data_IF_975465628523
#
_entry.id   IF_975465628523
#
_cell.length_a   1.000
_cell.length_b   1.000
_cell.length_c   1.000
_cell.angle_alpha   90.00
_cell.angle_beta   90.00
_cell.angle_gamma   90.00
#
_symmetry.space_group_name_H-M   'P 1'
#
loop_
_entity.id
_entity.type
_entity.pdbx_description
1 polymer ?
#
# COMPACT_ATOMS: atom_id res chain seq x y z
N UNK A 1 36.77 -13.64 0.23
CA UNK A 1 36.74 -12.48 0.88
C UNK A 1 38.12 -11.60 1.44
N UNK A 2 37.60 -10.06 1.42
CA UNK A 2 39.16 -9.23 1.41
C UNK A 2 38.46 -8.31 2.87
N UNK A 3 39.28 -8.65 3.61
CA UNK A 3 39.01 -7.71 4.91
C UNK A 3 39.53 -6.31 4.37
N UNK A 4 38.93 -5.45 4.51
CA UNK A 4 39.26 -4.10 5.01
C UNK A 4 39.67 -3.80 6.56
N UNK A 5 40.99 -3.04 6.45
CA UNK A 5 41.31 -2.95 8.29
C UNK A 5 40.75 -1.87 8.94
N UNK A 6 40.25 -3.13 10.08
CA UNK A 6 39.85 -2.44 11.57
C UNK A 6 40.40 -0.64 11.72
N UNK A 7 39.13 0.01 12.36
CA UNK A 7 39.60 1.39 12.57
C UNK A 7 37.97 1.09 13.98
N UNK A 8 39.09 1.25 15.05
CA UNK A 8 38.25 0.95 16.32
C UNK A 8 37.86 2.17 16.74
N UNK A 9 36.23 2.39 16.42
CA UNK A 9 35.18 2.88 17.41
C UNK A 9 34.35 2.51 17.69
N UNK A 10 32.90 1.90 17.97
CA UNK A 10 32.20 1.27 17.58
C UNK A 10 31.74 0.23 16.70
N UNK A 11 32.70 -0.51 16.63
CA UNK A 11 32.78 -1.62 15.15
C UNK A 11 31.51 -2.52 14.72
N UNK A 12 31.55 -1.40 13.61
CA UNK A 12 29.88 -1.68 12.22
C UNK A 12 31.24 -2.44 11.34
N UNK A 13 31.58 -3.92 11.26
CA UNK A 13 31.76 -4.98 10.68
C UNK A 13 30.79 -4.75 9.23
N UNK A 14 31.77 -4.04 7.98
CA UNK A 14 30.79 -4.30 7.14
C UNK A 14 31.26 -5.22 6.42
N UNK A 15 30.59 -6.53 5.51
CA UNK A 15 31.26 -7.50 4.67
C UNK A 15 31.17 -7.40 3.37
N UNK A 16 32.29 -8.13 3.06
CA UNK A 16 32.13 -7.80 1.00
C UNK A 16 32.33 -8.99 0.39
N UNK A 17 31.04 -9.60 -0.30
CA UNK A 17 31.47 -10.26 -1.39
C UNK A 17 30.84 -10.02 -2.45
N UNK A 18 31.75 -10.79 -3.62
CA UNK A 18 31.73 -10.59 -5.15
C UNK A 18 30.81 -10.92 -5.73
N UNK A 19 30.31 -10.86 -6.25
CA UNK A 19 28.95 -11.92 -7.15
C UNK A 19 27.92 -12.63 -6.33
N UNK A 20 27.84 -13.33 -5.79
CA UNK A 20 27.18 -13.94 -5.00
C UNK A 20 26.67 -13.79 -3.37
N UNK A 21 26.14 -13.85 -2.71
CA UNK A 21 25.38 -13.50 -0.89
C UNK A 21 25.89 -14.52 -0.52
N UNK A 22 26.51 -15.00 0.49
CA UNK A 22 26.52 -15.93 1.14
C UNK A 22 25.62 -16.57 1.99
N UNK A 23 25.35 -17.89 2.22
CA UNK A 23 24.47 -18.26 2.77
C UNK A 23 23.94 -17.45 4.00
N UNK A 24 24.50 -17.45 4.79
CA UNK A 24 24.56 -17.09 6.18
C UNK A 24 24.47 -15.91 5.84
N UNK A 25 24.10 -14.40 5.29
CA UNK A 25 23.95 -13.34 4.89
C UNK A 25 22.74 -13.18 4.22
N UNK A 26 21.90 -14.34 3.61
CA UNK A 26 21.11 -13.98 2.65
C UNK A 26 19.60 -12.88 3.14
N UNK A 27 19.75 -13.38 5.16
CA UNK A 27 18.34 -12.62 5.78
C UNK A 27 19.03 -11.65 5.97
N UNK A 28 20.15 -10.76 5.98
CA UNK A 28 20.70 -9.59 7.00
C UNK A 28 20.88 -8.78 5.55
N UNK A 29 20.40 -7.69 6.15
CA UNK A 29 20.64 -6.40 5.80
C UNK A 29 21.45 -6.08 4.42
N UNK A 30 21.45 -6.29 3.15
CA UNK A 30 22.80 -6.29 2.21
C UNK A 30 22.73 -5.13 0.82
N UNK A 31 23.50 -4.12 1.33
CA UNK A 31 23.73 -2.91 0.18
C UNK A 31 25.06 -3.56 -1.18
N UNK A 32 24.24 -3.74 -2.46
CA UNK A 32 24.81 -4.00 -3.51
C UNK A 32 24.95 -3.03 -4.05
N UNK A 33 26.15 -2.94 -5.04
CA UNK A 33 26.56 -2.07 -6.07
C UNK A 33 26.80 -3.19 -7.15
N UNK A 34 25.90 -2.57 -8.60
CA UNK A 34 26.06 -3.08 -9.99
C UNK A 34 26.64 -2.36 -10.58
N UNK A 35 27.92 -2.61 -11.29
CA UNK A 35 28.33 -1.59 -12.59
C UNK A 35 27.40 -1.16 -13.83
N UNK A 36 27.39 -0.87 -14.59
CA UNK A 36 26.43 -1.03 -15.92
C UNK A 36 26.89 -1.14 -17.02
N UNK A 37 28.54 -0.93 -16.86
CA UNK A 37 29.43 -0.14 -17.96
C UNK A 37 30.41 -1.88 -17.50
N UNK A 38 31.32 -1.98 -19.38
CA UNK A 38 31.81 -3.08 -19.24
C UNK A 38 33.47 -2.41 -18.52
N UNK A 39 34.01 -1.18 -19.36
CA UNK A 39 34.86 -0.15 -18.91
C UNK A 39 34.96 -0.03 -17.16
N UNK A 40 36.73 0.07 -17.00
CA UNK A 40 37.04 0.84 -15.68
C UNK A 40 36.21 1.95 -15.55
N UNK A 41 35.57 1.84 -14.23
CA UNK A 41 34.77 2.89 -13.73
C UNK A 41 36.23 3.67 -12.94
N UNK A 42 36.04 5.18 -13.54
CA UNK A 42 37.29 5.85 -13.40
C UNK A 42 37.19 6.50 -11.67
N UNK A 43 38.36 6.56 -11.14
CA UNK A 43 38.51 6.62 -10.18
C UNK A 43 38.39 8.07 -9.31
N UNK A 44 36.99 8.59 -9.13
CA UNK A 44 37.07 10.11 -8.71
C UNK A 44 38.33 10.59 -7.39
N UNK A 45 38.13 11.75 -7.53
CA UNK A 45 39.22 12.43 -6.73
C UNK A 45 38.84 13.06 -5.79
N UNK A 46 37.57 13.44 -5.39
CA UNK A 46 36.81 13.51 -4.51
C UNK A 46 35.76 13.37 -3.80
N UNK A 47 35.14 13.58 -2.95
CA UNK A 47 33.53 12.95 -2.78
C UNK A 47 32.45 14.07 -3.74
N UNK A 48 32.83 14.66 -4.08
CA UNK A 48 32.23 15.84 -4.79
C UNK A 48 31.64 15.31 -6.16
N UNK A 49 32.61 15.30 -6.45
CA UNK A 49 33.19 14.14 -8.06
C UNK A 49 32.50 12.94 -8.07
N UNK A 50 32.69 11.95 -6.83
CA UNK A 50 32.38 10.83 -6.59
C UNK A 50 30.71 10.84 -6.64
N UNK A 51 29.97 11.81 -5.78
CA UNK A 51 28.68 11.50 -5.83
C UNK A 51 27.85 12.37 -7.26
N UNK A 52 28.57 13.24 -7.96
CA UNK A 52 27.97 13.15 -9.40
C UNK A 52 28.46 12.50 -10.31
N UNK A 53 29.41 11.37 -10.48
CA UNK A 53 29.95 10.52 -11.46
C UNK A 53 29.58 8.87 -11.20
N UNK A 54 29.99 8.42 -9.66
CA UNK A 54 29.33 7.09 -9.78
C UNK A 54 27.98 6.70 -9.72
N UNK A 55 27.16 7.43 -9.60
CA UNK A 55 25.48 7.11 -9.92
C UNK A 55 25.14 6.68 -11.29
N UNK A 56 25.85 7.74 -12.28
CA UNK A 56 26.01 7.64 -13.86
C UNK A 56 25.99 5.91 -14.09
N UNK A 57 27.63 5.32 -13.70
CA UNK A 57 27.94 4.28 -13.66
C UNK A 57 27.75 2.79 -13.03
N UNK A 58 27.66 3.50 -11.42
CA UNK A 58 27.29 2.16 -10.60
C UNK A 58 25.94 2.41 -10.17
N UNK A 59 24.86 1.49 -10.44
CA UNK A 59 23.86 1.62 -9.39
C UNK A 59 23.90 1.05 -8.15
N UNK A 60 23.27 1.08 -7.12
CA UNK A 60 23.45 0.75 -5.84
C UNK A 60 21.30 0.10 -5.46
N UNK A 61 21.68 -0.66 -4.36
CA UNK A 61 20.53 -1.24 -3.54
C UNK A 61 20.32 -1.97 -2.62
N UNK A 62 19.20 -1.80 -1.76
CA UNK A 62 19.60 -2.54 -0.69
C UNK A 62 18.54 -3.98 -0.79
N UNK A 63 19.32 -5.26 -0.30
CA UNK A 63 18.57 -6.38 -0.25
C UNK A 63 18.34 -6.55 1.01
N UNK A 64 16.93 -6.87 1.76
CA UNK A 64 16.72 -7.37 3.05
C UNK A 64 15.87 -8.58 3.17
N UNK A 65 15.73 -9.20 4.17
CA UNK A 65 14.54 -10.66 3.97
C UNK A 65 13.14 -10.50 4.19
N UNK A 66 13.29 -9.01 3.93
CA UNK A 66 11.72 -8.67 2.73
C UNK A 66 11.45 -8.87 1.28
N UNK A 67 11.22 -10.61 1.09
CA UNK A 67 11.23 -10.84 -0.33
C UNK A 67 10.79 -10.17 -1.03
N UNK A 68 9.49 -9.60 -0.95
CA UNK A 68 8.43 -8.40 -1.73
C UNK A 68 9.43 -7.19 -2.13
N UNK A 69 10.01 -6.47 -0.54
CA UNK A 69 10.71 -5.53 -0.90
C UNK A 69 12.13 -5.82 -1.85
N UNK A 70 12.63 -7.10 -1.94
CA UNK A 70 13.75 -7.21 -2.76
C UNK A 70 13.38 -7.23 -4.16
N UNK A 71 12.29 -7.83 -4.61
CA UNK A 71 11.61 -8.49 -5.73
C UNK A 71 11.49 -7.12 -6.38
N UNK A 72 10.70 -6.15 -5.30
CA UNK A 72 10.41 -4.56 -5.89
C UNK A 72 11.49 -3.86 -6.35
N UNK A 73 12.74 -3.99 -5.33
CA UNK A 73 13.79 -3.22 -5.67
C UNK A 73 14.33 -3.61 -6.69
N UNK A 74 14.62 -4.70 -7.32
CA UNK A 74 15.40 -6.08 -8.63
C UNK A 74 14.35 -5.11 -9.92
N UNK A 75 13.10 -5.10 -9.69
CA UNK A 75 12.52 -5.57 -10.56
C UNK A 75 12.27 -3.49 -11.31
N UNK A 76 12.35 -2.74 -10.34
CA UNK A 76 12.78 -1.42 -10.45
C UNK A 76 13.95 -0.95 -11.11
N UNK A 77 14.83 -1.49 -10.77
CA UNK A 77 16.36 -1.48 -11.40
C UNK A 77 16.56 -1.49 -12.91
N UNK A 78 15.54 -2.62 -13.05
CA UNK A 78 15.90 -3.01 -14.61
C UNK A 78 15.30 -2.03 -15.12
N UNK A 79 14.63 -0.70 -15.02
CA UNK A 79 14.36 0.25 -15.92
C UNK A 79 15.96 1.14 -16.44
N UNK A 80 17.10 0.95 -16.03
CA UNK A 80 18.13 1.95 -16.28
C UNK A 80 18.89 0.98 -16.94
N UNK A 81 18.93 -0.52 -17.38
CA UNK A 81 19.72 -1.08 -17.98
C UNK A 81 19.12 -1.36 -19.45
N UNK A 82 17.48 -0.86 -19.51
CA UNK A 82 17.14 -0.53 -20.49
C UNK A 82 17.15 0.75 -21.48
N UNK A 83 17.91 1.51 -20.31
CA UNK A 83 18.65 2.78 -21.02
C UNK A 83 19.38 3.04 -22.26
N UNK A 84 20.50 1.61 -22.10
CA UNK A 84 21.49 1.43 -22.93
C UNK A 84 21.29 0.63 -24.40
N UNK A 85 19.96 -0.04 -24.34
CA UNK A 85 19.54 -0.46 -25.55
C UNK A 85 18.53 0.61 -26.29
N UNK A 86 19.13 1.83 -26.40
CA UNK A 86 18.81 2.93 -27.29
C UNK A 86 18.83 2.53 -28.87
N UNK A 87 17.99 1.21 -29.41
CA UNK A 87 17.90 0.90 -30.36
C UNK A 87 17.02 0.32 -31.00
N UNK A 88 16.05 0.77 -31.28
CA UNK A 88 14.43 0.14 -31.59
C UNK A 88 13.46 -1.02 -31.19
N UNK A 89 13.74 -1.19 -29.40
CA UNK A 89 12.71 -1.83 -28.52
C UNK A 89 11.31 -1.14 -28.36
N UNK A 90 11.51 -0.09 -28.91
CA UNK A 90 9.93 0.45 -27.88
C UNK A 90 8.77 0.39 -29.07
N UNK A 91 9.20 -0.19 -30.48
CA UNK A 91 7.86 -0.43 -31.11
C UNK A 91 7.54 -2.07 -31.34
N UNK A 92 8.11 -3.30 -30.20
CA UNK A 92 7.60 -4.39 -30.74
C UNK A 92 6.42 -4.04 -28.86
N UNK A 93 5.77 -5.18 -29.67
CA UNK A 93 4.11 -5.45 -29.20
C UNK A 93 4.51 -6.04 -27.77
N UNK A 94 5.76 -6.88 -27.82
CA UNK A 94 5.97 -7.45 -26.46
C UNK A 94 6.58 -6.74 -24.99
N UNK A 95 7.40 -5.17 -26.15
CA UNK A 95 7.77 -4.13 -25.19
C UNK A 95 6.09 -3.52 -24.01
N UNK A 96 5.39 -3.27 -24.78
CA UNK A 96 4.10 -2.29 -23.96
C UNK A 96 3.63 -4.06 -23.11
N UNK A 97 3.55 -5.25 -23.15
CA UNK A 97 3.09 -6.14 -22.74
C UNK A 97 3.90 -6.41 -21.15
N UNK A 98 5.23 -6.30 -21.88
CA UNK A 98 6.52 -6.47 -20.77
C UNK A 98 6.42 -5.12 -19.51
N UNK A 99 6.59 -4.37 -20.26
CA UNK A 99 5.61 -3.03 -19.03
C UNK A 99 4.24 -3.53 -18.19
N UNK A 100 3.61 -3.43 -19.10
CA UNK A 100 2.43 -3.70 -18.55
C UNK A 100 2.50 -4.73 -17.31
N UNK A 101 3.02 -6.11 -17.68
CA UNK A 101 3.25 -7.07 -16.46
C UNK A 101 3.90 -6.81 -15.69
N UNK A 102 4.90 -5.86 -15.80
CA UNK A 102 5.84 -5.46 -14.64
C UNK A 102 4.39 -4.06 -13.82
N UNK A 103 3.90 -3.63 -14.21
CA UNK A 103 3.01 -2.77 -13.77
C UNK A 103 2.19 -3.61 -12.74
N UNK A 104 1.60 -4.26 -13.37
CA UNK A 104 0.70 -5.89 -12.65
C UNK A 104 1.79 -6.35 -12.16
N UNK A 105 2.75 -6.92 -11.87
CA UNK A 105 3.74 -7.65 -10.84
C UNK A 105 3.65 -6.47 -9.42
N UNK A 106 4.11 -5.06 -10.00
CA UNK A 106 4.67 -4.48 -8.96
C UNK A 106 3.17 -4.29 -8.06
N UNK A 107 1.83 -3.85 -8.62
CA UNK A 107 0.53 -3.65 -8.41
C UNK A 107 0.39 -4.76 -7.07
N UNK A 108 0.33 -6.36 -7.99
CA UNK A 108 0.69 -7.20 -6.70
C UNK A 108 1.00 -7.18 -5.50
N UNK A 109 2.79 -6.95 -6.01
CA UNK A 109 3.53 -7.03 -4.77
C UNK A 109 3.37 -6.39 -3.61
N UNK A 110 2.79 -5.21 -4.18
CA UNK A 110 2.56 -4.12 -2.92
C UNK A 110 0.82 -4.56 -2.11
N UNK A 111 0.09 -5.35 -2.85
CA UNK A 111 -0.97 -5.51 -2.35
C UNK A 111 -0.74 -6.79 -1.50
N UNK A 112 0.36 -7.69 -2.21
CA UNK A 112 -0.05 -8.98 -1.45
C UNK A 112 1.24 -8.46 0.36
N UNK A 113 1.76 -7.49 -0.06
CA UNK A 113 2.59 -6.93 1.19
C UNK A 113 1.61 -6.41 2.03
N UNK A 114 0.64 -5.59 1.65
CA UNK A 114 -0.30 -5.13 2.71
C UNK A 114 -1.46 -6.44 2.92
N UNK A 115 -1.61 -7.01 2.51
CA UNK A 115 -2.40 -8.13 2.96
C UNK A 115 -1.87 -9.35 3.88
N UNK A 116 -0.26 -9.72 4.00
CA UNK A 116 0.56 -11.07 4.96
C UNK A 116 0.78 -9.75 6.17
N UNK A 117 0.59 -8.24 6.05
CA UNK A 117 1.13 -7.63 7.42
C UNK A 117 -0.32 -7.69 8.06
N UNK A 118 -1.44 -7.92 7.90
CA UNK A 118 -2.29 -8.00 8.74
C UNK A 118 -2.99 -6.60 9.05
N UNK A 119 -2.26 -5.65 8.27
CA UNK A 119 -2.65 -4.44 8.62
C UNK A 119 -3.20 -4.16 7.26
N UNK A 120 -4.58 -4.23 6.87
CA UNK A 120 -5.02 -3.12 5.57
C UNK A 120 -4.64 -1.86 6.25
N UNK A 121 -3.75 -1.34 5.10
CA UNK A 121 -3.65 -0.22 5.34
C UNK A 121 -3.97 0.39 3.86
N UNK A 122 -5.30 0.96 3.37
CA UNK A 122 -5.33 1.68 2.68
C UNK A 122 -4.83 3.16 2.72
N UNK A 123 -4.06 3.66 1.82
CA UNK A 123 -3.66 5.26 2.01
C UNK A 123 -5.11 5.64 2.73
N UNK A 124 -6.24 5.21 2.35
CA UNK A 124 -7.47 6.03 2.33
C UNK A 124 -8.51 5.74 3.70
N UNK A 125 -7.41 5.06 4.83
CA UNK A 125 -8.07 4.20 5.75
C UNK A 125 -8.03 5.55 6.86
N UNK A 126 -7.69 6.70 6.78
CA UNK A 126 -8.28 7.86 7.71
C UNK A 126 -9.29 8.41 7.53
N UNK A 127 -9.94 8.69 5.65
CA UNK A 127 -10.98 9.09 5.46
C UNK A 127 -12.09 8.49 5.35
N UNK A 128 -12.55 7.16 5.45
CA UNK A 128 -13.08 6.73 5.58
C UNK A 128 -13.72 5.68 6.48
N UNK A 129 -13.78 5.89 7.82
CA UNK A 129 -13.59 5.07 9.23
C UNK A 129 -15.12 5.09 9.63
N UNK A 130 -16.02 4.16 9.85
CA UNK A 130 -17.17 3.98 10.84
C UNK A 130 -16.80 3.91 12.08
N UNK A 131 -16.91 5.56 12.87
CA UNK A 131 -16.75 5.82 14.60
C UNK A 131 -17.30 5.40 15.20
N UNK A 132 -17.16 4.54 16.09
CA UNK A 132 -17.60 3.76 17.51
C UNK A 132 -18.10 4.94 18.30
N UNK A 133 -19.98 4.93 18.95
CA UNK A 133 -19.78 5.78 20.19
C UNK A 133 -18.80 4.57 21.62
N UNK A 134 -18.48 5.94 22.02
CA UNK A 134 -18.22 5.44 23.38
C UNK A 134 -19.08 4.83 24.50
N UNK A 135 -19.45 4.09 24.05
CA UNK A 135 -20.58 3.66 25.03
C UNK A 135 -20.27 2.26 25.30
N UNK A 136 -20.75 1.46 26.23
CA UNK A 136 -20.58 0.08 26.73
C UNK A 136 -21.42 -0.50 25.60
N UNK A 137 -21.15 -1.56 25.08
CA UNK A 137 -22.53 -2.40 24.37
C UNK A 137 -21.65 -3.94 24.27
N UNK A 138 -21.76 -4.27 25.18
CA UNK A 138 -21.15 -5.76 26.24
C UNK A 138 -22.90 -6.33 26.46
N UNK A 139 -24.02 -5.71 26.99
CA UNK A 139 -24.86 -6.27 27.02
C UNK A 139 -25.73 -6.72 25.94
N UNK A 140 -26.97 -7.64 26.24
CA UNK A 140 -27.76 -8.28 25.09
C UNK A 140 -28.53 -7.09 24.49
N UNK A 141 -28.61 -7.51 23.16
CA UNK A 141 -29.68 -6.28 22.13
C UNK A 141 -31.09 -6.04 22.86
N UNK A 142 -31.12 -6.90 23.32
CA UNK A 142 -33.12 -6.71 23.91
C UNK A 142 -32.61 -5.59 25.24
N UNK A 143 -31.75 -5.77 25.65
CA UNK A 143 -31.51 -4.94 27.16
C UNK A 143 -30.89 -3.56 27.08
N UNK A 144 -30.29 -3.11 25.61
CA UNK A 144 -29.31 -2.39 25.18
C UNK A 144 -30.49 -1.23 24.75
N UNK A 145 -31.25 -1.89 23.73
CA UNK A 145 -32.32 -1.35 23.29
C UNK A 145 -33.79 -0.58 23.93
N UNK A 146 -33.77 -1.14 25.40
CA UNK A 146 -34.79 -0.56 26.35
C UNK A 146 -33.55 0.74 27.10
N UNK A 147 -32.78 0.93 26.75
CA UNK A 147 -31.94 2.27 27.62
C UNK A 147 -32.12 3.14 26.81
N UNK A 148 -32.41 3.80 27.17
CA UNK A 148 -32.64 5.77 26.15
C UNK A 148 -31.39 6.49 26.08
N UNK A 149 -30.41 6.60 26.91
CA UNK A 149 -29.06 6.97 26.91
C UNK A 149 -27.91 5.85 25.68
N UNK A 150 -28.27 5.03 25.87
CA UNK A 150 -27.74 3.68 24.88
C UNK A 150 -28.32 4.17 23.40
N UNK A 151 -29.23 4.20 23.14
CA UNK A 151 -30.57 4.45 22.04
C UNK A 151 -30.11 5.83 21.29
N UNK A 152 -30.03 6.71 22.30
CA UNK A 152 -29.66 8.09 21.37
C UNK A 152 -28.03 8.39 21.31
N UNK A 153 -27.56 7.69 21.83
CA UNK A 153 -26.10 7.70 21.20
C UNK A 153 -25.11 7.15 19.92
N UNK A 154 -26.43 5.99 19.55
CA UNK A 154 -26.53 4.58 19.20
C UNK A 154 -27.24 6.11 17.64
N UNK A 155 -28.19 6.34 17.57
CA UNK A 155 -28.49 7.34 16.64
C UNK A 155 -27.80 8.41 16.46
N UNK A 156 -27.22 9.13 17.28
CA UNK A 156 -25.90 10.19 16.83
C UNK A 156 -24.63 9.27 15.68
N UNK A 157 -24.52 8.05 16.37
CA UNK A 157 -23.41 7.62 15.85
C UNK A 157 -24.36 7.13 14.06
N UNK A 158 -25.51 6.20 13.93
CA UNK A 158 -26.33 6.77 12.69
C UNK A 158 -25.85 6.98 11.86
N UNK A 159 -26.14 8.65 12.26
CA UNK A 159 -26.48 9.65 11.48
C UNK A 159 -24.85 10.17 10.75
N UNK A 160 -23.82 10.47 11.78
CA UNK A 160 -22.91 10.34 11.66
C UNK A 160 -22.33 9.34 10.65
N UNK A 161 -22.85 8.37 10.56
CA UNK A 161 -22.36 7.26 9.54
C UNK A 161 -23.05 7.28 7.84
N UNK A 162 -24.26 7.69 8.52
CA UNK A 162 -24.83 8.00 7.42
C UNK A 162 -24.66 9.42 6.36
N UNK A 163 -23.91 10.39 6.96
CA UNK A 163 -23.03 11.50 6.49
C UNK A 163 -22.07 10.87 6.11
N UNK A 164 -21.39 10.41 6.24
CA UNK A 164 -19.91 10.15 5.69
C UNK A 164 -20.25 8.94 4.92
N UNK A 165 -20.73 8.28 4.39
CA UNK A 165 -21.49 7.00 3.49
C UNK A 165 -22.08 7.80 2.37
N UNK A 166 -22.81 8.50 2.22
CA UNK A 166 -23.38 9.69 1.77
C UNK A 166 -22.00 10.76 0.86
N UNK A 167 -21.24 11.40 1.81
CA UNK A 167 -20.53 12.32 1.40
C UNK A 167 -19.40 11.25 0.57
N UNK A 168 -18.97 10.22 0.86
CA UNK A 168 -17.59 9.76 -0.13
C UNK A 168 -18.72 8.69 -1.55
N UNK A 169 -19.75 8.29 -1.21
CA UNK A 169 -20.66 7.81 -2.44
C UNK A 169 -20.60 9.41 -3.78
N UNK A 170 -21.13 10.38 -2.81
CA UNK A 170 -20.80 11.56 -3.51
C UNK A 170 -19.73 12.32 -4.15
N UNK A 171 -18.71 12.22 -3.55
CA UNK A 171 -17.27 12.26 -3.91
C UNK A 171 -16.48 10.88 -4.38
N UNK A 172 -16.84 9.81 -4.45
CA UNK A 172 -16.38 8.61 -5.78
C UNK A 172 -17.63 8.89 -7.17
N UNK A 173 -19.09 9.81 -6.71
CA UNK A 173 -19.39 9.53 -7.60
C UNK A 173 -19.03 11.02 -8.81
N UNK A 174 -18.76 11.93 -8.30
CA UNK A 174 -18.24 13.66 -9.53
C UNK A 174 -16.68 13.15 -9.70
N UNK A 175 -15.24 11.92 -8.93
CA UNK A 175 -14.03 11.76 -9.34
C UNK A 175 -14.38 11.17 -11.08
N UNK A 176 -13.44 11.87 -12.21
CA UNK A 176 -13.15 10.97 -13.39
C UNK A 176 -11.45 10.62 -13.18
N UNK A 177 -11.40 9.59 -14.32
CA UNK A 177 -9.91 9.39 -14.36
C UNK A 177 -9.06 10.60 -14.60
N UNK A 178 -7.86 10.55 -13.77
CA UNK A 178 -6.34 11.26 -14.17
C UNK A 178 -5.55 10.84 -14.74
N UNK A 179 -5.17 11.33 -16.17
CA UNK A 179 -5.10 10.80 -17.33
C UNK A 179 -4.95 10.35 -18.43
N UNK A 180 -4.07 9.85 -19.66
CA UNK A 180 -4.87 9.19 -20.68
C UNK A 180 -4.61 8.22 -20.80
N UNK A 181 -5.77 7.42 -21.56
CA UNK A 181 -5.32 6.31 -21.76
C UNK A 181 -5.89 4.79 -21.21
N UNK A 182 -5.71 3.85 -21.44
CA UNK A 182 -6.60 2.44 -20.36
C UNK A 182 -5.96 2.22 -19.05
N UNK A 183 -4.72 2.98 -18.84
CA UNK A 183 -4.09 2.26 -17.68
C UNK A 183 -4.83 3.20 -16.53
N UNK A 184 -4.71 4.70 -16.94
CA UNK A 184 -5.27 5.71 -16.23
C UNK A 184 -6.84 5.20 -15.87
N UNK A 185 -7.64 4.78 -16.64
CA UNK A 185 -9.35 3.89 -16.46
C UNK A 185 -8.95 2.71 -15.25
N UNK A 186 -7.84 1.87 -15.40
CA UNK A 186 -7.66 0.56 -14.86
C UNK A 186 -7.59 1.05 -13.18
N UNK A 187 -6.98 2.32 -13.28
CA UNK A 187 -5.88 2.64 -11.21
C UNK A 187 -7.21 3.67 -11.03
N UNK A 188 -7.66 4.31 -11.62
CA UNK A 188 -9.13 4.90 -11.53
C UNK A 188 -10.19 4.14 -10.40
N UNK A 189 -10.86 2.81 -11.43
CA UNK A 189 -11.38 2.31 -11.59
C UNK A 189 -11.18 1.31 -10.25
N UNK A 190 -9.67 0.39 -9.60
CA UNK A 190 -9.24 -0.22 -8.58
C UNK A 190 -9.33 0.92 -7.42
N UNK A 191 -8.93 2.04 -7.59
CA UNK A 191 -9.05 3.26 -6.28
C UNK A 191 -10.67 3.25 -5.84
N UNK A 192 -11.62 3.56 -6.76
CA UNK A 192 -12.81 3.70 -6.35
C UNK A 192 -13.23 2.65 -5.74
N UNK A 193 -13.14 1.49 -6.48
CA UNK A 193 -13.45 -0.12 -5.96
C UNK A 193 -13.10 -0.64 -4.32
N UNK A 194 -11.69 -0.11 -3.94
CA UNK A 194 -10.94 -0.28 -2.86
C UNK A 194 -11.71 0.48 -1.42
N UNK A 195 -12.26 1.86 -2.35
CA UNK A 195 -12.61 2.67 -1.01
C UNK A 195 -13.90 2.17 -0.69
N UNK A 196 -14.81 1.88 -1.59
CA UNK A 196 -16.04 1.14 -1.68
C UNK A 196 -16.23 0.02 -0.89
N UNK A 197 -15.17 -1.02 -1.23
CA UNK A 197 -14.96 -2.16 -0.87
C UNK A 197 -14.48 -2.05 0.66
N UNK A 198 -13.64 -1.53 0.97
CA UNK A 198 -13.00 -1.43 2.68
C UNK A 198 -14.19 -0.52 3.27
N UNK A 199 -15.33 0.09 3.12
CA UNK A 199 -16.20 0.96 3.69
C UNK A 199 -17.27 -0.42 3.59
N UNK A 200 -17.86 -1.02 2.82
CA UNK A 200 -18.72 -2.18 2.64
C UNK A 200 -17.77 -3.28 4.16
N UNK A 201 -16.82 -3.66 4.00
CA UNK A 201 -16.21 -4.07 4.83
C UNK A 201 -16.39 -4.03 5.99
N UNK A 202 -16.40 -2.49 6.66
CA UNK A 202 -16.76 -1.66 7.98
C UNK A 202 -17.66 -2.11 8.37
N UNK A 203 -18.99 -2.25 7.04
CA UNK A 203 -20.51 -2.60 7.93
C UNK A 203 -20.81 -3.37 8.25
N UNK A 204 -19.67 -4.41 7.71
CA UNK A 204 -20.17 -6.49 8.02
C UNK A 204 -19.56 -6.20 9.71
N UNK A 205 -18.69 -5.38 10.08
CA UNK A 205 -18.25 -5.83 11.39
C UNK A 205 -19.04 -6.05 12.50
N UNK A 206 -18.81 -7.01 13.63
CA UNK A 206 -20.00 -7.74 14.52
C UNK A 206 -20.01 -6.48 15.04
N UNK A 207 -19.14 -5.51 15.88
CA UNK A 207 -19.84 -4.48 16.83
C UNK A 207 -21.01 -3.75 15.97
N UNK A 208 -20.30 -3.65 14.96
CA UNK A 208 -21.61 -2.28 13.70
C UNK A 208 -22.98 -2.87 13.46
N UNK A 209 -22.62 -4.15 13.03
CA UNK A 209 -24.00 -4.84 12.80
C UNK A 209 -24.46 -5.14 14.26
N UNK A 210 -23.57 -4.92 15.90
CA UNK A 210 -24.03 -5.20 16.81
C UNK A 210 -25.48 -3.66 17.23
N UNK A 211 -25.00 -2.69 16.63
CA UNK A 211 -25.59 -1.31 16.43
C UNK A 211 -26.39 -1.30 15.50
N UNK A 212 -26.69 -1.54 14.45
CA UNK A 212 -27.61 -2.20 13.38
C UNK A 212 -28.78 -3.08 14.06
N UNK A 213 -28.58 -3.95 14.96
CA UNK A 213 -29.88 -4.66 15.66
C UNK A 213 -30.30 -4.35 16.69
N UNK A 214 -29.64 -3.34 17.33
CA UNK A 214 -30.04 -2.34 19.13
C UNK A 214 -30.96 -1.16 18.35
N UNK A 215 -30.48 -0.86 17.32
CA UNK A 215 -31.56 0.39 16.55
C UNK A 215 -32.84 -0.04 15.74
N UNK A 216 -32.66 -1.55 15.04
CA UNK A 216 -33.65 -2.03 15.11
C UNK A 216 -34.71 -2.52 15.58
N UNK A 217 -34.41 -3.13 17.02
CA UNK A 217 -35.13 -3.85 18.27
C UNK A 217 -35.08 -2.53 19.30
N UNK A 218 -34.65 -1.23 18.55
CA UNK A 218 -35.34 0.00 19.71
C UNK A 218 -36.55 0.46 18.23
N UNK A 219 -36.81 0.05 17.57
CA UNK A 219 -37.58 0.61 16.37
C UNK A 219 -37.84 1.99 15.99
N UNK A 220 -36.05 2.29 16.35
CA UNK A 220 -35.44 3.81 16.06
C UNK A 220 -35.62 4.08 14.70
N UNK A 221 -36.24 5.75 14.18
CA UNK A 221 -36.58 6.16 12.79
C UNK A 221 -35.04 6.13 12.21
N UNK A 222 -34.24 6.29 12.55
CA UNK A 222 -32.68 6.35 11.94
C UNK A 222 -32.16 5.01 11.62
N UNK A 223 -32.39 4.40 11.49
CA UNK A 223 -32.60 2.66 11.17
C UNK A 223 -32.46 2.88 9.63
N UNK A 224 -34.08 3.08 9.27
CA UNK A 224 -34.41 3.28 8.03
C UNK A 224 -33.56 4.25 6.67
N UNK A 225 -32.96 4.97 7.33
CA UNK A 225 -31.97 5.74 6.26
C UNK A 225 -30.71 5.71 6.46
N UNK A 226 -29.85 4.90 7.50
CA UNK A 226 -28.81 3.92 7.20
C UNK A 226 -28.87 3.00 6.57
N UNK A 227 -29.77 1.67 6.51
CA UNK A 227 -29.90 0.64 5.81
C UNK A 227 -29.57 1.17 4.18
N UNK A 228 -30.61 2.43 3.98
CA UNK A 228 -30.64 2.92 2.97
C UNK A 228 -29.45 3.42 2.31
N UNK A 229 -28.44 3.56 2.82
CA UNK A 229 -27.04 4.39 2.39
C UNK A 229 -26.11 3.35 2.57
N UNK A 230 -26.15 1.95 3.15
CA UNK A 230 -25.29 1.02 3.55
C UNK A 230 -25.82 -0.15 2.09
N UNK A 231 -27.27 0.21 1.86
CA UNK A 231 -27.34 -0.88 0.46
C UNK A 231 -26.91 -0.41 -0.79
N UNK A 232 -26.66 1.06 -0.96
CA UNK A 232 -25.93 1.76 -2.05
C UNK A 232 -24.46 1.47 -2.36
N UNK A 233 -23.86 0.92 -1.08
CA UNK A 233 -22.23 0.89 -1.10
C UNK A 233 -21.84 -0.78 -1.58
N UNK A 234 -23.53 -1.64 -1.84
CA UNK A 234 -23.09 -2.82 -2.33
C UNK A 234 -23.51 -3.23 -3.71
#
# INVERSE_FOLDING_TARGET
>A
LFQVPEQKDDQVCFYMALDEIPDEFVSDCTVYFLRETKERVTEPKDLAEANEVLPEVIKSGVLTDDTLLMLKNVISQVKAISGVWSVSVSDLPVWNETQMNRQKFLSVTQQTKQQTEGKMFCPCQHYTRLEMPIINLDGDVTDLATVPEVVEALEGCAVTWQELIATVLEEQLKKVPQGNGPLAEVNFWREKYNILHALNEQTKLPKVQKVLEILQEAESENIGDLQVVISDLR
#
